data_IF_605916593213
#
_entry.id   IF_605916593213
#
_cell.length_a   1.000
_cell.length_b   1.000
_cell.length_c   1.000
_cell.angle_alpha   90.00
_cell.angle_beta   90.00
_cell.angle_gamma   90.00
#
_symmetry.space_group_name_H-M   'P 1'
#
loop_
_entity.id
_entity.type
_entity.pdbx_description
1 polymer ?
#
# COMPACT_ATOMS: atom_id res chain seq x y z
N UNK A 1 -24.61 -2.33 -47.49
CA UNK A 1 -24.30 -2.32 -45.96
C UNK A 1 -23.52 -2.65 -45.36
N UNK A 2 -22.47 -1.61 -45.46
CA UNK A 2 -20.82 -2.11 -45.40
C UNK A 2 -20.53 -1.61 -43.69
N UNK A 3 -20.80 -0.86 -43.32
CA UNK A 3 -20.87 -0.19 -42.06
C UNK A 3 -20.53 -1.03 -40.88
N UNK A 4 -21.02 -2.25 -40.61
CA UNK A 4 -21.13 -3.41 -39.52
C UNK A 4 -19.84 -3.97 -39.20
N UNK A 5 -19.44 -4.48 -40.75
CA UNK A 5 -18.30 -5.22 -40.70
C UNK A 5 -17.20 -4.58 -40.52
N UNK A 6 -16.71 -3.50 -41.03
CA UNK A 6 -15.72 -2.55 -40.55
C UNK A 6 -15.51 -2.30 -39.00
N UNK A 7 -16.62 -1.82 -38.37
CA UNK A 7 -16.54 -1.53 -37.04
C UNK A 7 -16.36 -2.93 -36.04
N UNK A 8 -17.11 -4.00 -36.48
CA UNK A 8 -16.52 -5.33 -36.07
C UNK A 8 -15.10 -5.45 -36.11
N UNK A 9 -14.71 -5.54 -37.08
CA UNK A 9 -12.91 -5.96 -37.60
C UNK A 9 -12.11 -4.50 -36.45
N UNK A 10 -12.42 -3.35 -36.25
CA UNK A 10 -11.75 -2.42 -35.53
C UNK A 10 -11.98 -2.75 -33.96
N UNK A 11 -13.37 -3.42 -33.42
CA UNK A 11 -13.29 -4.04 -32.10
C UNK A 11 -12.77 -5.02 -31.75
N UNK A 12 -12.39 -5.60 -33.07
CA UNK A 12 -11.55 -6.89 -32.76
C UNK A 12 -10.31 -6.97 -32.48
N UNK A 13 -10.11 -5.75 -33.47
CA UNK A 13 -8.09 -5.48 -33.62
C UNK A 13 -8.06 -4.33 -31.90
N UNK A 14 -9.07 -3.89 -31.49
CA UNK A 14 -9.13 -3.16 -30.35
C UNK A 14 -9.34 -3.55 -29.08
N UNK A 15 -9.16 -5.46 -28.90
CA UNK A 15 -9.66 -6.04 -28.04
C UNK A 15 -10.84 -5.67 -27.68
N UNK A 16 -12.13 -5.55 -27.83
CA UNK A 16 -13.41 -4.95 -27.37
C UNK A 16 -14.15 -4.25 -27.36
N UNK A 17 -13.24 -3.25 -27.25
CA UNK A 17 -13.18 -1.37 -27.19
C UNK A 17 -13.45 -0.67 -28.37
N UNK A 18 -14.90 0.29 -28.42
CA UNK A 18 -15.01 1.01 -29.27
C UNK A 18 -14.53 2.33 -28.69
N UNK A 19 -13.31 3.14 -29.47
CA UNK A 19 -12.45 4.02 -28.75
C UNK A 19 -11.18 3.98 -28.85
N UNK A 20 -10.12 4.51 -29.22
CA UNK A 20 -8.79 4.34 -28.99
C UNK A 20 -8.58 4.94 -27.40
N UNK A 21 -8.28 3.42 -27.08
CA UNK A 21 -7.91 3.40 -25.56
C UNK A 21 -6.65 4.73 -24.98
N UNK A 22 -6.95 5.71 -24.50
CA UNK A 22 -5.89 6.47 -24.39
C UNK A 22 -5.12 5.89 -23.04
N UNK A 23 -4.08 5.26 -23.71
CA UNK A 23 -2.87 4.96 -23.00
C UNK A 23 -2.47 6.15 -22.39
N UNK A 24 -3.05 5.83 -21.03
CA UNK A 24 -2.21 6.62 -19.83
C UNK A 24 -0.85 6.41 -20.00
N UNK A 25 -0.09 7.45 -19.98
CA UNK A 25 1.21 7.70 -19.91
C UNK A 25 2.05 6.92 -19.17
N UNK A 26 3.00 6.31 -19.04
CA UNK A 26 3.60 5.19 -17.76
C UNK A 26 4.27 6.37 -17.07
N UNK A 27 3.45 6.63 -16.04
CA UNK A 27 3.99 7.04 -14.81
C UNK A 27 5.33 6.84 -14.42
N UNK A 28 6.20 7.59 -13.71
CA UNK A 28 7.56 7.51 -13.51
C UNK A 28 7.48 6.86 -11.75
N UNK A 29 8.34 5.90 -11.30
CA UNK A 29 7.80 5.31 -9.83
C UNK A 29 7.85 6.01 -8.83
N UNK A 30 7.83 5.87 -7.23
CA UNK A 30 7.89 6.59 -6.41
C UNK A 30 9.22 7.28 -6.22
N UNK A 31 9.32 8.79 -6.27
CA UNK A 31 9.93 9.50 -5.92
C UNK A 31 10.68 9.30 -4.35
N UNK A 32 11.53 9.01 -4.08
CA UNK A 32 11.88 8.42 -2.78
C UNK A 32 12.16 9.47 -2.05
N UNK A 33 12.64 10.70 -2.90
CA UNK A 33 13.33 12.20 -2.38
C UNK A 33 12.47 12.95 -1.86
N UNK A 34 11.34 13.17 -1.99
CA UNK A 34 9.88 13.64 -1.04
C UNK A 34 9.82 13.06 -0.07
N UNK A 35 10.68 12.07 0.73
CA UNK A 35 10.49 11.42 1.99
C UNK A 35 11.51 12.32 3.31
N UNK A 36 12.80 13.23 2.42
CA UNK A 36 13.55 13.91 3.07
C UNK A 36 12.92 15.43 4.16
N UNK A 37 11.43 15.31 3.46
CA UNK A 37 10.87 16.50 4.38
C UNK A 37 9.60 16.03 5.15
N UNK A 38 9.66 14.84 5.16
CA UNK A 38 8.25 13.91 5.62
C UNK A 38 8.51 14.19 7.33
N UNK A 39 7.56 14.84 8.05
CA UNK A 39 7.23 15.19 9.13
C UNK A 39 6.60 13.59 9.90
N UNK A 40 7.21 12.99 10.67
CA UNK A 40 6.78 11.68 11.78
C UNK A 40 6.05 12.57 12.25
N UNK A 41 4.62 12.57 12.35
CA UNK A 41 3.69 12.84 13.76
C UNK A 41 2.51 11.36 13.85
N UNK A 42 2.74 11.61 15.05
CA UNK A 42 1.76 10.81 15.34
C UNK A 42 1.50 9.84 15.20
N UNK A 43 1.04 8.49 16.02
CA UNK A 43 0.72 7.07 16.11
C UNK A 43 -0.16 7.01 14.82
N UNK A 44 -0.10 6.33 14.16
CA UNK A 44 -1.15 5.78 12.78
C UNK A 44 -1.22 4.35 12.18
N UNK A 45 -2.22 3.89 11.63
CA UNK A 45 -2.33 2.70 11.04
C UNK A 45 -1.65 3.01 9.47
N UNK A 46 -1.22 2.12 8.90
CA UNK A 46 -0.07 1.86 7.68
C UNK A 46 -0.74 2.45 6.64
N UNK A 47 -2.20 2.56 6.36
CA UNK A 47 -3.04 3.33 5.30
C UNK A 47 -3.10 4.65 5.64
N UNK A 48 -2.77 5.63 6.69
CA UNK A 48 -3.02 6.83 7.04
C UNK A 48 -1.61 7.41 6.84
N UNK A 49 -0.34 6.31 7.25
CA UNK A 49 0.82 7.04 7.33
C UNK A 49 1.16 7.35 5.28
N UNK A 50 0.75 5.80 4.51
CA UNK A 50 0.96 5.78 3.20
C UNK A 50 0.56 7.20 2.59
N UNK A 51 -0.99 7.63 3.10
CA UNK A 51 -2.26 8.61 2.61
C UNK A 51 -1.04 9.42 3.21
N UNK A 52 -0.24 10.10 3.75
CA UNK A 52 0.17 11.03 4.34
C UNK A 52 1.74 11.31 3.28
N UNK A 53 2.17 10.65 3.07
CA UNK A 53 3.26 10.36 2.61
C UNK A 53 2.91 10.41 0.85
N UNK A 54 1.86 10.15 -0.18
CA UNK A 54 1.30 10.14 -0.83
C UNK A 54 0.80 11.57 -1.46
N UNK A 55 0.62 12.58 -0.24
CA UNK A 55 0.17 13.93 -0.39
C UNK A 55 0.77 15.06 -0.86
N UNK A 56 2.45 14.10 -0.83
CA UNK A 56 3.54 15.00 -1.57
C UNK A 56 4.30 15.02 -2.82
N UNK A 57 3.25 13.71 -3.35
CA UNK A 57 3.27 13.54 -4.74
C UNK A 57 2.49 13.53 -6.28
N UNK A 58 3.52 13.94 -6.90
CA UNK A 58 2.24 14.69 -8.36
C UNK A 58 1.95 13.57 -8.98
N UNK A 59 0.56 13.16 -8.64
CA UNK A 59 -0.21 11.95 -9.59
C UNK A 59 0.13 12.27 -11.17
N UNK A 60 0.26 13.10 -11.25
CA UNK A 60 0.31 13.10 -12.78
C UNK A 60 1.46 12.87 -13.70
N UNK A 61 2.59 12.58 -12.76
CA UNK A 61 4.27 12.50 -13.35
C UNK A 61 4.17 11.33 -12.60
N UNK A 62 4.00 10.73 -11.15
CA UNK A 62 4.45 9.55 -10.47
C UNK A 62 3.26 8.70 -10.07
N UNK A 63 3.98 7.43 -9.28
CA UNK A 63 3.13 6.34 -8.94
C UNK A 63 2.85 6.49 -7.82
N UNK A 64 1.71 6.18 -7.08
CA UNK A 64 1.37 6.74 -5.72
C UNK A 64 1.85 5.18 -5.22
N UNK A 65 2.76 5.39 -3.72
CA UNK A 65 3.24 4.37 -2.81
C UNK A 65 1.21 3.37 -2.13
N UNK A 66 2.02 2.02 -2.79
CA UNK A 66 1.18 1.53 -2.21
C UNK A 66 1.41 0.99 -1.09
N UNK A 67 0.58 0.87 0.20
CA UNK A 67 0.47 0.10 1.51
C UNK A 67 0.48 -1.04 1.42
N UNK A 68 0.15 -2.42 0.44
CA UNK A 68 0.15 -3.29 0.34
C UNK A 68 1.71 -4.00 0.35
N UNK A 69 2.40 -2.84 -0.77
CA UNK A 69 4.11 -3.80 -0.73
C UNK A 69 4.81 -3.13 0.51
N UNK A 70 4.70 -2.48 1.16
CA UNK A 70 5.13 -2.10 2.39
C UNK A 70 4.70 -3.11 3.52
N UNK A 71 2.90 -3.86 3.77
CA UNK A 71 2.26 -4.43 4.50
C UNK A 71 3.28 -6.06 4.33
N UNK A 72 3.22 -6.28 2.97
CA UNK A 72 4.02 -7.52 2.30
C UNK A 72 5.03 -7.60 2.83
N UNK A 73 5.83 -6.68 2.67
CA UNK A 73 7.73 -6.42 2.70
C UNK A 73 7.71 -7.07 4.42
N UNK A 74 7.01 -6.02 5.39
CA UNK A 74 7.11 -6.13 7.12
C UNK A 74 6.51 -7.96 7.33
N UNK A 75 5.67 -8.43 6.18
CA UNK A 75 4.98 -10.11 6.74
C UNK A 75 6.47 -10.95 6.20
N UNK A 76 6.92 -10.39 5.04
CA UNK A 76 8.43 -11.36 4.78
C UNK A 76 9.22 -11.30 5.74
N UNK A 77 9.54 -10.24 6.07
CA UNK A 77 10.85 -10.11 6.67
C UNK A 77 10.38 -9.96 8.06
N UNK A 78 9.23 -10.96 8.83
CA UNK A 78 9.28 -11.55 9.61
C UNK A 78 8.77 -10.35 11.07
N UNK A 79 8.26 -9.08 10.63
CA UNK A 79 8.24 -7.81 11.37
C UNK A 79 6.40 -8.26 11.88
N UNK A 80 5.32 -9.09 11.00
CA UNK A 80 4.22 -9.06 11.34
C UNK A 80 3.98 -10.37 10.71
N UNK A 81 3.09 -10.92 10.98
CA UNK A 81 2.27 -12.10 11.10
C UNK A 81 0.49 -12.16 10.92
N UNK A 82 0.11 -13.16 10.62
CA UNK A 82 -1.11 -13.41 10.21
C UNK A 82 -1.31 -14.83 11.45
N UNK A 83 -2.16 -14.74 12.14
CA UNK A 83 -3.09 -15.37 12.84
C UNK A 83 -4.66 -15.43 12.94
N UNK A 84 -5.25 -17.18 12.87
CA UNK A 84 -6.30 -17.12 13.04
C UNK A 84 -6.88 -16.49 14.37
N UNK A 85 -8.08 -15.37 14.65
CA UNK A 85 -8.34 -15.26 15.85
C UNK A 85 -9.58 -16.11 15.95
N UNK A 86 -10.06 -16.73 17.28
CA UNK A 86 -11.32 -17.58 17.35
C UNK A 86 -12.51 -16.38 17.78
N UNK A 87 -12.11 -14.91 18.17
CA UNK A 87 -12.94 -14.05 18.94
C UNK A 87 -13.29 -13.25 17.68
N UNK A 88 -12.87 -12.88 16.83
CA UNK A 88 -13.19 -12.11 15.56
C UNK A 88 -13.33 -12.88 14.67
N UNK A 89 -13.46 -14.50 14.47
CA UNK A 89 -13.39 -15.32 13.84
C UNK A 89 -13.25 -14.66 12.33
N UNK A 90 -11.62 -14.46 12.10
CA UNK A 90 -10.96 -14.38 10.94
C UNK A 90 -9.49 -14.11 11.89
N UNK A 91 -8.79 -14.36 10.13
CA UNK A 91 -7.57 -14.00 10.18
C UNK A 91 -7.27 -12.54 10.19
N UNK A 92 -6.41 -12.07 11.64
CA UNK A 92 -5.65 -11.10 11.64
C UNK A 92 -4.67 -10.69 11.63
N UNK A 93 -4.03 -9.66 11.33
CA UNK A 93 -2.30 -9.13 11.79
C UNK A 93 -2.03 -8.65 12.36
N UNK A 94 -0.96 -9.05 13.26
CA UNK A 94 -0.49 -8.62 14.49
C UNK A 94 1.23 -8.76 13.93
N UNK A 95 2.03 -7.69 14.79
CA UNK A 95 3.19 -7.33 15.11
C UNK A 95 3.72 -9.10 15.69
N UNK A 96 4.85 -8.98 15.42
CA UNK A 96 5.24 -10.29 16.25
C UNK A 96 6.78 -9.43 17.23
N UNK A 97 7.59 -10.15 17.92
CA UNK A 97 8.39 -9.41 18.70
C UNK A 97 9.45 -8.54 17.62
N UNK A 98 9.82 -8.58 16.62
CA UNK A 98 10.51 -7.65 16.00
C UNK A 98 10.06 -6.66 15.53
N UNK A 99 8.87 -6.63 15.00
CA UNK A 99 8.06 -5.62 14.75
C UNK A 99 7.81 -4.88 15.86
N UNK A 100 7.55 -5.48 17.06
CA UNK A 100 7.43 -4.72 18.60
C UNK A 100 8.32 -3.82 18.96
N UNK A 101 9.87 -4.26 18.57
CA UNK A 101 11.15 -3.67 18.82
C UNK A 101 11.39 -2.00 18.21
N UNK A 102 11.09 -2.40 17.09
CA UNK A 102 10.56 -1.06 16.18
C UNK A 102 9.61 -0.08 16.20
N UNK A 103 8.66 -0.01 17.44
CA UNK A 103 7.61 0.68 17.44
C UNK A 103 6.28 -0.07 16.74
N UNK A 104 5.75 -1.32 16.17
CA UNK A 104 4.68 -1.69 16.12
C UNK A 104 4.08 -2.34 17.17
N UNK A 105 2.37 -1.56 17.26
CA UNK A 105 1.54 -2.02 18.18
C UNK A 105 -0.18 -2.68 17.18
N UNK A 106 -0.24 -3.18 17.89
CA UNK A 106 -1.82 -3.40 17.48
C UNK A 106 -2.80 -3.66 18.13
N UNK A 107 -3.85 -2.75 18.27
CA UNK A 107 -5.07 -2.10 19.56
C UNK A 107 -6.40 -2.49 18.54
N UNK A 108 -7.14 -3.36 19.12
CA UNK A 108 -8.63 -3.31 19.30
C UNK A 108 -8.87 -1.98 19.19
N UNK A 109 -10.03 -1.94 17.80
CA UNK A 109 -11.09 -0.74 17.30
C UNK A 109 -12.32 -1.39 17.24
N UNK A 110 -13.34 -0.34 16.97
CA UNK A 110 -14.88 -0.75 17.19
C UNK A 110 -15.10 -0.04 15.38
N UNK A 111 -15.81 -0.43 14.14
CA UNK A 111 -16.14 0.22 13.28
C UNK A 111 -17.34 0.94 13.47
N UNK A 112 -17.71 1.93 12.56
CA UNK A 112 -19.04 2.41 13.07
C UNK A 112 -20.42 1.74 13.01
N UNK A 113 -20.30 0.29 12.91
CA UNK A 113 -21.47 -0.43 12.61
C UNK A 113 -20.88 -1.81 13.43
N UNK A 114 -20.07 -1.64 14.92
CA UNK A 114 -19.76 -1.59 16.20
C UNK A 114 -18.98 -3.06 15.48
N UNK A 115 -18.81 -3.52 14.95
CA UNK A 115 -17.52 -4.43 14.61
C UNK A 115 -16.17 -4.53 14.90
N UNK A 116 -15.82 -5.18 15.68
CA UNK A 116 -14.75 -5.16 16.54
C UNK A 116 -13.73 -5.90 15.22
N UNK A 117 -12.22 -4.85 15.33
CA UNK A 117 -11.10 -5.63 14.67
C UNK A 117 -9.92 -4.92 15.49
N UNK A 118 -8.59 -6.05 15.19
CA UNK A 118 -7.19 -5.41 15.36
C UNK A 118 -6.80 -4.47 14.60
N UNK A 119 -6.27 -3.70 14.75
CA UNK A 119 -5.81 -2.28 13.88
C UNK A 119 -4.46 -2.10 14.09
N UNK A 120 -3.19 -2.21 13.47
CA UNK A 120 -2.09 -2.16 13.46
C UNK A 120 -1.82 -0.61 13.13
N UNK A 121 -0.70 -0.08 14.19
CA UNK A 121 -0.44 1.09 14.37
C UNK A 121 0.99 0.85 14.55
N UNK A 122 1.69 2.77 13.61
CA UNK A 122 3.16 2.26 13.90
C UNK A 122 3.22 3.54 14.63
N UNK A 123 4.15 3.78 15.63
CA UNK A 123 4.74 4.83 15.80
C UNK A 123 5.72 5.65 15.35
N UNK A 124 6.25 6.79 15.90
CA UNK A 124 7.20 7.48 15.06
C UNK A 124 8.36 6.60 14.36
N UNK A 125 9.10 5.76 15.63
CA UNK A 125 10.12 4.40 15.33
C UNK A 125 9.97 3.37 14.04
N UNK A 126 8.67 3.37 14.06
CA UNK A 126 8.22 1.99 13.02
C UNK A 126 7.82 2.96 11.71
N UNK A 127 7.79 4.39 11.50
CA UNK A 127 7.71 4.88 10.34
C UNK A 127 9.01 5.08 9.96
N UNK A 128 9.64 5.98 10.78
CA UNK A 128 10.84 6.17 10.55
C UNK A 128 11.54 5.16 10.03
N UNK A 129 11.71 3.58 10.48
CA UNK A 129 12.17 2.12 9.87
C UNK A 129 11.52 2.17 8.55
N UNK A 130 10.38 2.50 8.36
CA UNK A 130 9.84 2.04 7.06
C UNK A 130 10.16 2.63 5.78
N UNK A 131 10.77 4.29 6.44
CA UNK A 131 11.32 5.35 5.41
C UNK A 131 12.75 4.72 5.11
N UNK A 132 13.35 4.39 6.28
CA UNK A 132 14.85 4.01 5.97
C UNK A 132 15.06 2.97 5.15
N UNK A 133 13.79 2.19 4.89
CA UNK A 133 13.89 0.20 4.17
C UNK A 133 13.16 0.90 2.86
N UNK A 134 12.99 2.03 2.54
CA UNK A 134 12.01 2.19 1.27
C UNK A 134 11.87 1.57 0.39
N UNK A 135 13.65 2.01 -0.36
CA UNK A 135 14.12 1.21 -1.60
C UNK A 135 13.97 -0.37 -1.27
N UNK A 136 14.24 -0.93 -0.25
CA UNK A 136 14.34 -2.26 -0.46
C UNK A 136 12.96 -2.80 -0.32
N UNK A 137 12.14 -1.54 -0.19
CA UNK A 137 10.75 -2.05 0.07
C UNK A 137 9.78 -2.17 -1.52
N UNK A 138 10.57 -0.87 -2.16
CA UNK A 138 9.85 -1.21 -3.41
C UNK A 138 10.74 -1.97 -4.60
N UNK A 139 11.81 -2.45 -4.22
CA UNK A 139 12.80 -3.50 -5.02
C UNK A 139 12.60 -5.09 -4.49
N UNK A 140 12.04 -5.29 -2.86
CA UNK A 140 11.48 -6.53 -2.60
C UNK A 140 12.75 -6.87 -1.95
N UNK A 141 13.95 -6.20 -1.44
CA UNK A 141 15.14 -6.35 -0.87
C UNK A 141 14.89 -6.99 0.94
N UNK A 142 15.62 -7.30 1.35
CA UNK A 142 15.26 -8.34 2.59
C UNK A 142 16.03 -7.11 3.59
N UNK A 143 15.46 -7.58 4.66
CA UNK A 143 15.95 -6.26 5.64
C UNK A 143 17.41 -6.69 6.69
N UNK A 144 18.18 -5.84 6.52
CA UNK A 144 19.07 -5.86 7.23
C UNK A 144 19.19 -6.12 8.52
#
# INVERSE_FOLDING_TARGET
MFFVKEVLEEVKRNGGYIGKKVKKRDKMEFPIEVLQEYAYKEDKAITKFVAQINEWVDEAIYKKLNYKIITQWLKLNEFLQEEYSEEFDKTITLPTEKGIQIGIRAERRSSSKGIEYMLVIYNKQAQEYIVQNLEKILYGEAAN
#
